data_IF_949428063988
#
_entry.id   IF_949428063988
#
_cell.length_a   1.000
_cell.length_b   1.000
_cell.length_c   1.000
_cell.angle_alpha   90.00
_cell.angle_beta   90.00
_cell.angle_gamma   90.00
#
_symmetry.space_group_name_H-M   'P 1'
#
loop_
_entity.id
_entity.type
_entity.pdbx_description
1 polymer ?
#
# COMPACT_ATOMS: atom_id res chain seq x y z
N UNK A 1 24.61 -22.91 -6.97
CA UNK A 1 24.11 -21.91 -7.66
C UNK A 1 23.10 -20.98 -7.43
N UNK A 2 23.47 -19.49 -7.47
CA UNK A 2 22.69 -18.61 -6.75
C UNK A 2 21.11 -18.44 -7.41
N UNK A 3 20.53 -18.84 -7.00
CA UNK A 3 19.23 -19.19 -7.91
C UNK A 3 18.39 -17.49 -7.91
N UNK A 4 18.69 -17.18 -8.91
CA UNK A 4 17.94 -16.04 -9.56
C UNK A 4 16.59 -15.48 -8.71
N UNK A 5 16.45 -14.01 -8.57
CA UNK A 5 15.51 -13.57 -8.29
C UNK A 5 14.07 -13.88 -9.16
N UNK A 6 13.26 -13.72 -8.58
CA UNK A 6 11.77 -14.79 -9.46
C UNK A 6 10.31 -14.14 -8.30
N UNK A 7 10.71 -12.30 -8.45
CA UNK A 7 9.37 -11.50 -8.08
C UNK A 7 8.30 -11.75 -8.49
N UNK A 8 7.37 -12.29 -7.73
CA UNK A 8 6.07 -12.43 -8.38
C UNK A 8 4.38 -11.39 -8.02
N UNK A 9 4.51 -11.42 -9.36
CA UNK A 9 3.32 -10.02 -9.29
C UNK A 9 1.77 -10.23 -8.92
N UNK A 10 1.30 -9.44 -8.78
CA UNK A 10 -0.65 -10.18 -8.45
C UNK A 10 -1.52 -9.45 -9.20
N UNK A 11 -2.72 -9.90 -9.46
CA UNK A 11 -3.64 -8.92 -10.65
C UNK A 11 -4.70 -8.76 -9.49
N UNK A 12 -4.84 -7.65 -8.90
CA UNK A 12 -5.75 -7.33 -8.30
C UNK A 12 -7.08 -6.77 -9.43
N UNK A 13 -8.06 -7.84 -8.71
CA UNK A 13 -9.44 -7.33 -9.07
C UNK A 13 -9.93 -5.92 -9.86
N UNK A 14 -9.66 -5.29 -8.42
CA UNK A 14 -9.87 -3.37 -8.44
C UNK A 14 -9.40 -3.17 -9.14
N UNK A 15 -8.25 -2.82 -9.45
CA UNK A 15 -7.46 -2.33 -10.01
C UNK A 15 -6.79 -2.53 -11.53
N UNK A 16 -6.46 -1.86 -12.67
CA UNK A 16 -6.13 -2.77 -13.96
C UNK A 16 -4.11 -2.62 -13.98
N UNK A 17 -3.71 -2.72 -13.25
CA UNK A 17 -2.16 -2.74 -12.57
C UNK A 17 -1.91 -3.49 -12.09
N UNK A 18 -0.83 -4.31 -12.07
CA UNK A 18 0.06 -5.28 -11.30
C UNK A 18 0.28 -4.63 -10.19
N UNK A 19 0.52 -5.45 -9.10
CA UNK A 19 1.07 -5.06 -7.56
C UNK A 19 2.28 -5.97 -6.95
N UNK A 20 2.38 -5.73 -5.89
CA UNK A 20 3.93 -6.43 -5.30
C UNK A 20 3.18 -6.33 -4.17
N UNK A 21 3.38 -7.73 -3.49
CA UNK A 21 2.45 -7.54 -2.02
C UNK A 21 3.27 -8.74 -0.69
N UNK A 22 3.37 -8.57 0.18
CA UNK A 22 3.28 -9.49 1.26
C UNK A 22 2.07 -10.00 2.08
N UNK A 23 1.79 -11.01 3.44
CA UNK A 23 1.08 -11.21 4.30
C UNK A 23 0.49 -10.20 4.72
N UNK A 24 -0.67 -9.56 4.60
CA UNK A 24 -1.25 -8.84 5.63
C UNK A 24 -0.74 -9.13 7.23
N UNK A 25 -0.49 -8.63 8.37
CA UNK A 25 -0.28 -8.59 9.91
C UNK A 25 0.90 -8.97 10.18
N UNK A 26 1.59 -9.62 9.57
CA UNK A 26 2.88 -10.22 10.19
C UNK A 26 4.04 -9.17 9.28
N UNK A 27 3.78 -8.32 8.13
CA UNK A 27 4.32 -7.30 7.30
C UNK A 27 4.13 -5.98 7.40
N UNK A 28 3.20 -5.93 8.35
CA UNK A 28 2.56 -4.51 8.68
C UNK A 28 3.09 -3.92 10.31
N UNK A 29 4.30 -4.01 10.67
CA UNK A 29 4.53 -3.21 11.96
C UNK A 29 3.52 -1.72 12.73
N UNK A 30 3.52 -1.31 11.46
CA UNK A 30 2.54 0.23 11.32
C UNK A 30 0.99 -0.45 11.12
N UNK A 31 0.65 -1.62 11.30
CA UNK A 31 -1.00 -1.78 12.03
C UNK A 31 -1.05 -1.41 13.49
N UNK A 32 0.14 -1.65 14.09
CA UNK A 32 -0.10 -1.51 15.89
C UNK A 32 0.46 -0.23 16.38
N UNK A 33 -0.13 0.39 17.60
CA UNK A 33 0.64 1.80 18.11
C UNK A 33 0.46 1.23 19.31
N UNK A 34 1.15 1.99 20.18
CA UNK A 34 1.45 1.91 22.20
C UNK A 34 -0.11 2.91 22.70
N UNK A 35 -0.74 2.30 23.22
CA UNK A 35 -1.55 3.05 23.67
C UNK A 35 -1.62 2.14 25.45
N UNK A 36 -1.63 3.09 26.64
CA UNK A 36 -1.38 2.66 27.78
C UNK A 36 -0.12 1.45 28.07
N UNK A 37 0.75 1.63 27.63
CA UNK A 37 2.18 0.50 27.47
C UNK A 37 1.91 -0.40 26.54
N UNK A 38 0.79 -0.72 25.86
CA UNK A 38 0.47 -2.60 25.19
C UNK A 38 0.04 -1.93 23.86
N UNK A 39 0.59 -2.69 23.55
CA UNK A 39 0.58 -2.76 21.55
C UNK A 39 -0.87 -3.10 21.25
N UNK A 40 -1.45 -2.13 20.56
CA UNK A 40 -2.67 -2.42 19.77
C UNK A 40 -3.07 -2.29 18.51
N UNK A 41 -4.34 -2.93 17.93
CA UNK A 41 -4.01 -2.42 16.71
C UNK A 41 -4.90 -1.11 16.03
N UNK A 42 -4.23 -0.79 15.42
CA UNK A 42 -5.21 0.59 14.60
C UNK A 42 -6.15 0.18 14.19
N UNK A 43 -7.82 1.48 14.25
CA UNK A 43 -8.45 1.06 13.44
C UNK A 43 -8.74 0.12 12.38
N UNK A 44 -8.60 0.86 11.63
CA UNK A 44 -8.15 0.49 9.98
C UNK A 44 -7.68 -0.93 10.09
N UNK A 45 -6.82 -1.16 10.70
CA UNK A 45 -6.21 -2.65 10.71
C UNK A 45 -7.03 -3.41 11.48
N UNK A 46 -7.83 -3.01 12.11
CA UNK A 46 -8.89 -3.70 13.04
C UNK A 46 -9.33 -4.50 12.34
N UNK A 47 -10.32 -4.11 11.40
CA UNK A 47 -11.17 -4.68 10.63
C UNK A 47 -10.24 -5.20 8.72
N UNK A 48 -9.33 -5.07 8.68
CA UNK A 48 -8.11 -4.76 7.98
C UNK A 48 -8.99 -6.37 6.67
N UNK A 49 -9.29 -5.92 5.78
CA UNK A 49 -9.94 -6.94 4.10
C UNK A 49 -8.75 -7.77 3.97
N UNK A 50 -7.36 -7.74 4.41
CA UNK A 50 -6.72 -8.22 3.46
C UNK A 50 -5.77 -9.41 4.63
N UNK A 51 -6.98 -9.27 5.67
CA UNK A 51 -6.99 -10.77 7.12
C UNK A 51 -8.21 -11.97 6.64
N UNK A 52 -9.33 -11.57 5.24
CA UNK A 52 -10.48 -12.07 5.41
C UNK A 52 -10.33 -12.42 3.74
N UNK A 53 -11.48 -13.25 3.38
CA UNK A 53 -11.88 -13.30 2.06
C UNK A 53 -10.95 -13.87 1.10
N UNK A 54 -10.82 -13.69 -0.19
CA UNK A 54 -9.25 -14.69 -0.87
C UNK A 54 -8.32 -14.19 0.09
N UNK A 55 -7.99 -13.21 0.41
CA UNK A 55 -6.74 -13.36 1.01
C UNK A 55 -6.26 -14.39 2.02
N UNK A 56 -7.33 -14.96 2.45
CA UNK A 56 -7.02 -16.11 3.48
C UNK A 56 -6.38 -17.56 2.36
N UNK A 57 -6.81 -17.99 1.13
CA UNK A 57 -6.49 -18.80 0.55
C UNK A 57 -5.11 -19.01 0.27
N UNK A 58 -4.48 -20.51 0.57
CA UNK A 58 -3.16 -20.62 0.82
C UNK A 58 -2.09 -20.60 -0.73
N UNK A 59 -2.82 -20.45 -1.94
CA UNK A 59 -2.34 -19.82 -3.05
C UNK A 59 -1.98 -18.47 -2.81
N UNK A 60 -2.87 -17.46 -2.68
CA UNK A 60 -3.02 -16.00 -2.21
C UNK A 60 -1.66 -15.88 -1.35
N UNK A 61 -1.35 -16.46 -0.48
CA UNK A 61 -0.78 -16.76 0.63
C UNK A 61 0.57 -16.99 0.49
N UNK A 62 0.83 -17.57 -0.88
CA UNK A 62 2.21 -18.73 -0.86
C UNK A 62 2.84 -17.66 -1.95
N UNK A 63 1.84 -16.96 -2.81
CA UNK A 63 2.78 -15.73 -3.53
C UNK A 63 3.33 -14.65 -2.54
N UNK A 64 2.58 -14.15 -1.87
CA UNK A 64 3.30 -13.23 -1.13
C UNK A 64 4.19 -13.94 -0.16
N UNK A 65 4.05 -14.92 0.62
CA UNK A 65 5.48 -15.14 1.56
C UNK A 65 6.52 -15.67 0.46
N UNK A 66 6.68 -16.03 -0.91
CA UNK A 66 7.97 -16.22 -1.97
C UNK A 66 8.04 -14.58 -1.98
N UNK A 67 7.50 -14.01 -2.21
CA UNK A 67 7.86 -12.13 -2.08
C UNK A 67 8.67 -11.90 -1.43
N UNK A 68 8.74 -12.19 0.26
CA UNK A 68 8.88 -11.84 1.38
C UNK A 68 10.54 -12.40 1.69
N UNK A 69 10.82 -13.55 0.91
CA UNK A 69 12.22 -14.04 0.90
C UNK A 69 12.42 -13.61 -0.74
N UNK A 70 12.32 -13.60 -1.80
CA UNK A 70 12.06 -13.54 -3.10
C UNK A 70 13.28 -12.08 -3.13
N UNK A 71 12.79 -11.00 -2.37
CA UNK A 71 13.24 -9.61 -2.27
C UNK A 71 14.74 -9.46 -1.51
N UNK A 72 15.10 -11.23 -1.15
CA UNK A 72 16.23 -10.23 -0.30
C UNK A 72 17.75 -11.11 -1.22
N UNK A 73 16.96 -11.88 -2.46
CA UNK A 73 17.59 -12.48 -3.36
C UNK A 73 18.83 -11.24 -4.29
N UNK A 74 20.34 -11.67 -4.67
CA UNK A 74 20.34 -11.15 -5.51
C UNK A 74 19.97 -11.07 -7.08
N UNK A 75 19.88 -9.79 -7.87
CA UNK A 75 19.06 -9.64 -9.27
C UNK A 75 17.99 -9.26 -8.70
N UNK A 76 16.94 -9.31 -7.52
CA UNK A 76 15.67 -8.88 -7.65
C UNK A 76 15.28 -6.89 -7.97
N UNK A 77 16.26 -6.43 -7.89
CA UNK A 77 15.85 -5.07 -9.11
C UNK A 77 15.70 -4.94 -10.56
N UNK A 78 16.54 -5.78 -11.11
CA UNK A 78 17.14 -6.16 -12.48
C UNK A 78 15.73 -7.08 -12.68
N UNK A 79 15.28 -7.95 -11.59
CA UNK A 79 13.74 -8.31 -12.34
C UNK A 79 12.89 -7.83 -12.41
N UNK A 80 12.97 -7.27 -10.93
CA UNK A 80 11.45 -6.60 -11.18
C UNK A 80 11.29 -5.07 -12.29
N UNK A 81 12.40 -4.44 -12.52
CA UNK A 81 12.34 -3.00 -13.71
C UNK A 81 12.34 -3.91 -14.97
N UNK A 82 12.96 -5.34 -15.52
CA UNK A 82 11.87 -6.18 -16.48
C UNK A 82 10.75 -6.32 -16.46
N UNK A 83 10.38 -6.83 -15.33
CA UNK A 83 8.76 -6.88 -15.22
C UNK A 83 8.01 -5.79 -15.41
N UNK A 84 8.51 -4.69 -15.41
CA UNK A 84 7.53 -3.63 -15.26
C UNK A 84 7.76 -2.67 -16.44
N UNK A 85 8.71 -3.10 -17.48
CA UNK A 85 9.33 -2.89 -18.67
C UNK A 85 7.89 -2.03 -19.55
N UNK A 86 6.59 -3.20 -19.73
CA UNK A 86 5.43 -2.69 -20.29
C UNK A 86 4.62 -1.72 -19.67
N UNK A 87 4.42 -1.63 -18.34
CA UNK A 87 3.36 -1.42 -17.63
C UNK A 87 3.74 0.27 -17.06
N UNK A 88 2.68 0.95 -17.15
CA UNK A 88 2.77 2.33 -16.89
C UNK A 88 1.92 3.26 -15.53
N UNK A 89 1.45 2.03 -14.46
CA UNK A 89 0.88 2.22 -13.78
C UNK A 89 1.61 1.07 -13.11
N UNK A 90 1.66 1.00 -11.78
CA UNK A 90 2.49 -0.24 -10.57
C UNK A 90 1.90 0.14 -9.12
N UNK A 91 1.09 -0.72 -8.47
CA UNK A 91 0.88 -0.74 -6.73
C UNK A 91 1.61 -1.11 -6.14
N UNK A 92 2.80 -0.61 -5.44
CA UNK A 92 3.21 -1.35 -4.29
C UNK A 92 2.13 -1.98 -3.30
N UNK A 93 2.50 -3.17 -2.79
CA UNK A 93 1.45 -3.18 -1.79
C UNK A 93 0.12 -3.41 -1.59
N UNK A 94 -0.79 -4.11 -2.02
CA UNK A 94 -2.56 -4.58 -2.02
C UNK A 94 -2.78 -5.16 -0.76
N UNK A 95 -1.81 -5.60 0.13
CA UNK A 95 -1.12 -6.36 1.23
C UNK A 95 0.31 -6.28 1.67
N UNK A 96 0.15 -6.02 3.17
CA UNK A 96 1.05 -6.32 3.73
C UNK A 96 2.03 -4.95 3.46
N UNK A 97 3.35 -4.14 3.99
CA UNK A 97 4.11 -3.15 3.70
C UNK A 97 5.65 -2.84 3.66
N UNK A 98 6.12 -2.07 3.28
CA UNK A 98 7.70 -1.78 3.51
C UNK A 98 8.08 -1.71 4.63
N UNK A 99 8.03 -2.87 5.23
CA UNK A 99 8.41 -3.67 7.05
C UNK A 99 10.04 -3.18 7.26
N UNK A 100 10.81 -2.99 6.14
CA UNK A 100 12.29 -3.08 7.06
C UNK A 100 12.82 -1.98 5.79
N UNK A 101 14.26 -1.51 6.35
CA UNK A 101 15.03 -0.25 5.37
C UNK A 101 15.31 -1.04 4.16
N UNK A 102 16.12 -1.73 4.10
CA UNK A 102 16.79 -2.62 3.00
C UNK A 102 15.86 -3.21 2.25
N UNK A 103 14.80 -3.63 2.29
CA UNK A 103 13.48 -3.58 1.38
C UNK A 103 13.30 -2.32 0.42
N UNK A 104 13.03 -1.64 1.01
CA UNK A 104 12.48 -0.02 0.86
C UNK A 104 13.81 0.26 0.28
N UNK A 105 14.90 -0.06 0.16
CA UNK A 105 15.68 1.19 -1.00
C UNK A 105 16.43 0.16 -1.91
N UNK A 106 15.52 -1.58 -1.97
CA UNK A 106 15.58 -2.07 -3.40
C UNK A 106 14.70 -1.40 -4.35
N UNK A 107 12.88 -1.05 -3.59
CA UNK A 107 11.98 -0.34 -3.85
C UNK A 107 12.26 0.73 -4.58
N UNK A 108 13.11 1.64 -4.02
CA UNK A 108 13.70 2.58 -4.49
C UNK A 108 14.56 2.74 -5.67
N UNK A 109 15.02 1.79 -5.89
CA UNK A 109 16.01 1.47 -6.73
C UNK A 109 14.93 0.98 -7.97
N UNK A 110 14.58 0.27 -7.94
CA UNK A 110 13.29 -0.06 -9.05
C UNK A 110 12.58 1.24 -9.69
N UNK A 111 12.14 2.00 -8.24
CA UNK A 111 11.08 3.37 -9.16
C UNK A 111 12.27 4.22 -9.78
N UNK A 112 13.45 4.28 -9.61
CA UNK A 112 14.87 5.49 -10.12
C UNK A 112 14.63 4.38 -11.59
N UNK A 113 14.85 3.00 -11.62
CA UNK A 113 15.12 2.37 -12.88
C UNK A 113 14.03 2.06 -14.01
N UNK A 114 12.83 2.61 -13.52
CA UNK A 114 11.33 2.44 -14.66
C UNK A 114 10.99 4.12 -14.43
N UNK A 115 11.46 5.08 -15.07
CA UNK A 115 10.68 6.40 -15.18
C UNK A 115 9.21 6.07 -16.00
N UNK A 116 9.25 5.43 -17.34
CA UNK A 116 8.17 5.36 -17.54
C UNK A 116 6.71 4.67 -16.91
N UNK A 117 7.35 4.07 -15.51
CA UNK A 117 5.93 3.46 -14.77
C UNK A 117 5.90 4.88 -13.39
N UNK A 118 4.71 4.90 -13.17
CA UNK A 118 4.35 5.45 -12.07
C UNK A 118 3.60 4.61 -11.35
N UNK A 119 4.27 4.78 -9.88
CA UNK A 119 4.47 4.12 -9.03
C UNK A 119 3.44 4.47 -8.18
N UNK A 120 2.41 3.91 -7.22
CA UNK A 120 1.76 4.03 -5.73
C UNK A 120 1.96 3.27 -5.08
N UNK A 121 2.56 3.91 -3.60
CA UNK A 121 2.79 3.01 -2.58
C UNK A 121 1.74 3.48 -1.43
N UNK A 122 0.64 3.16 -0.86
CA UNK A 122 -0.11 3.32 0.25
C UNK A 122 0.65 2.84 1.69
N UNK A 123 1.04 3.44 2.47
CA UNK A 123 2.11 3.30 3.97
C UNK A 123 1.58 3.57 4.75
N UNK A 124 1.38 2.55 6.26
CA UNK A 124 1.66 3.29 7.43
C UNK A 124 3.17 3.17 8.02
N UNK A 125 3.90 2.75 7.62
CA UNK A 125 5.09 2.35 8.08
C UNK A 125 5.59 4.06 8.44
N UNK A 126 4.95 4.98 7.97
CA UNK A 126 5.56 6.74 7.98
C UNK A 126 5.69 6.89 9.82
N UNK A 127 4.48 6.31 10.35
CA UNK A 127 4.92 6.28 11.98
C UNK A 127 5.48 5.76 13.11
N UNK A 128 6.00 4.67 12.06
CA UNK A 128 7.20 3.56 12.91
C UNK A 128 8.50 4.19 13.13
N UNK A 129 8.78 5.01 12.90
CA UNK A 129 10.19 5.98 12.72
C UNK A 129 10.90 7.25 11.89
N UNK A 130 11.41 7.55 11.60
CA UNK A 130 12.14 8.81 10.76
C UNK A 130 12.86 7.81 9.90
N UNK A 131 13.53 6.74 10.12
CA UNK A 131 14.31 6.11 8.94
C UNK A 131 13.53 5.74 7.74
N UNK A 132 12.16 5.18 8.01
CA UNK A 132 11.20 5.16 6.96
C UNK A 132 10.72 6.70 6.09
N UNK A 133 10.56 7.00 7.19
CA UNK A 133 10.37 8.48 6.71
C UNK A 133 11.00 9.12 6.03
N UNK A 134 12.18 9.28 6.44
CA UNK A 134 13.47 9.28 5.09
C UNK A 134 13.72 8.91 3.93
N UNK A 135 13.35 7.80 4.27
CA UNK A 135 13.44 6.87 3.07
C UNK A 135 12.48 7.11 1.94
N UNK A 136 11.10 6.97 2.63
CA UNK A 136 9.61 7.97 1.70
C UNK A 136 9.67 9.49 1.20
N UNK A 137 10.57 9.82 1.93
CA UNK A 137 10.55 11.39 1.03
C UNK A 137 11.83 11.03 -0.24
N UNK A 138 12.68 10.25 -0.13
CA UNK A 138 13.61 9.90 -1.37
C UNK A 138 12.81 9.54 -2.19
N UNK A 139 11.67 8.52 -2.14
CA UNK A 139 10.78 8.34 -2.70
C UNK A 139 9.85 9.28 -3.28
N UNK A 140 9.22 10.04 -2.49
CA UNK A 140 8.92 11.37 -3.27
C UNK A 140 9.17 12.08 -3.58
N UNK A 141 10.84 12.35 -4.19
CA UNK A 141 11.63 12.94 -4.60
C UNK A 141 11.09 12.83 -6.21
N UNK A 142 11.16 11.57 -6.45
CA UNK A 142 10.98 10.93 -8.02
C UNK A 142 9.50 11.62 -8.38
N UNK A 143 9.83 11.93 -9.61
CA UNK A 143 8.46 12.40 -10.30
C UNK A 143 7.61 11.39 -10.89
N UNK A 144 8.13 9.98 -10.65
CA UNK A 144 6.90 9.03 -11.34
C UNK A 144 6.23 8.51 -9.96
N UNK A 145 6.64 8.74 -8.67
CA UNK A 145 5.90 7.87 -7.60
C UNK A 145 5.46 8.92 -6.63
N UNK A 146 4.27 8.35 -5.87
CA UNK A 146 3.20 8.40 -4.86
C UNK A 146 3.69 7.85 -3.99
N UNK A 147 4.80 7.88 -3.18
CA UNK A 147 4.46 7.31 -1.57
C UNK A 147 3.39 7.85 -0.51
N UNK A 148 2.08 7.46 -0.49
CA UNK A 148 0.84 7.68 0.60
C UNK A 148 0.91 7.71 1.77
N UNK A 149 1.14 8.65 3.22
CA UNK A 149 0.76 8.68 4.11
C UNK A 149 -0.77 7.76 4.10
N UNK A 150 -1.06 6.89 4.53
CA UNK A 150 -2.52 6.33 5.54
C UNK A 150 -2.95 6.89 6.71
N UNK A 151 -4.08 7.28 7.08
CA UNK A 151 -4.39 7.83 8.41
C UNK A 151 -4.58 6.19 8.98
N UNK A 152 -4.59 6.18 10.24
CA UNK A 152 -4.57 5.10 11.49
C UNK A 152 -5.86 4.65 11.71
N UNK A 153 -6.61 5.74 12.09
CA UNK A 153 -8.39 5.50 12.42
C UNK A 153 -9.45 6.01 11.15
N UNK A 154 -10.52 5.24 11.38
CA UNK A 154 -11.47 5.64 10.28
C UNK A 154 -11.76 7.14 10.81
N UNK A 155 -12.14 8.31 10.17
CA UNK A 155 -11.92 9.84 10.30
C UNK A 155 -11.03 10.28 10.71
N UNK A 156 -9.87 9.50 10.35
CA UNK A 156 -8.19 10.24 11.06
C UNK A 156 -8.12 11.19 9.52
N UNK A 157 -7.79 12.39 9.54
CA UNK A 157 -6.56 13.16 8.78
C UNK A 157 -5.28 13.79 9.23
N UNK A 158 -4.70 13.25 8.09
CA UNK A 158 -3.18 14.02 8.66
C UNK A 158 -2.98 15.03 7.83
N UNK A 159 -2.06 15.57 8.81
CA UNK A 159 -1.31 16.73 8.36
C UNK A 159 -0.23 16.91 7.92
N UNK A 160 0.64 16.78 6.74
CA UNK A 160 1.83 16.51 6.70
C UNK A 160 2.41 16.85 4.90
N UNK A 161 3.70 17.23 4.78
CA UNK A 161 3.97 17.58 3.08
C UNK A 161 3.43 16.11 2.49
N UNK A 162 3.57 15.06 2.33
CA UNK A 162 3.51 14.19 1.93
C UNK A 162 2.18 13.69 1.36
N UNK A 163 1.73 13.44 0.51
CA UNK A 163 0.72 12.53 0.11
C UNK A 163 -0.05 11.92 0.82
N UNK A 164 -1.37 12.25 1.30
CA UNK A 164 -1.79 11.55 2.59
C UNK A 164 -3.24 10.82 2.06
N UNK A 165 -4.08 9.97 2.61
CA UNK A 165 -4.66 9.38 2.35
C UNK A 165 -5.76 9.12 3.67
N UNK A 166 -7.18 9.39 3.87
CA UNK A 166 -7.84 8.70 4.72
C UNK A 166 -8.82 7.80 4.88
N UNK A 167 -9.17 7.06 5.71
CA UNK A 167 -10.30 5.82 5.31
C UNK A 167 -11.60 6.43 6.28
N UNK A 168 -12.91 6.81 5.66
CA UNK A 168 -14.09 7.46 6.09
C UNK A 168 -14.80 6.64 6.22
N UNK A 169 -16.36 6.62 7.26
CA UNK A 169 -17.11 5.83 7.38
C UNK A 169 -17.96 5.36 5.66
N UNK A 170 -17.95 6.58 5.51
CA UNK A 170 -18.65 6.68 4.08
C UNK A 170 -18.78 7.69 3.36
N UNK A 171 -19.62 7.74 1.76
CA UNK A 171 -19.14 8.93 1.03
C UNK A 171 -19.42 10.35 1.51
N UNK A 172 -20.19 10.58 2.85
CA UNK A 172 -20.88 11.75 3.15
C UNK A 172 -19.84 12.24 4.29
N UNK A 173 -19.33 11.33 4.35
CA UNK A 173 -17.45 12.12 5.64
C UNK A 173 -16.74 12.35 4.90
N UNK A 174 -16.48 12.49 3.81
CA UNK A 174 -15.53 13.20 3.17
C UNK A 174 -14.62 14.33 3.70
N UNK A 175 -13.38 14.50 4.53
CA UNK A 175 -12.71 16.03 4.78
C UNK A 175 -12.81 16.80 3.82
N UNK A 176 -12.35 17.82 4.83
CA UNK A 176 -12.14 19.51 3.80
C UNK A 176 -11.05 19.07 2.71
N UNK A 177 -10.74 19.64 1.66
CA UNK A 177 -9.67 19.07 1.10
C UNK A 177 -9.21 17.74 0.52
N UNK A 178 -9.85 16.73 0.79
CA UNK A 178 -9.74 15.62 0.01
C UNK A 178 -10.98 15.36 -0.99
N UNK A 179 -10.31 14.68 -2.09
CA UNK A 179 -11.16 14.04 -3.14
C UNK A 179 -11.87 12.89 -2.65
N UNK A 180 -12.89 12.42 -2.76
CA UNK A 180 -13.39 11.10 -2.62
C UNK A 180 -13.13 10.18 -3.68
N UNK A 181 -12.74 8.62 -3.20
CA UNK A 181 -12.69 7.80 -3.56
C UNK A 181 -14.08 7.17 -4.48
N UNK A 182 -14.66 7.57 -5.47
CA UNK A 182 -15.69 6.76 -5.68
C UNK A 182 -16.34 5.00 -6.66
N UNK A 183 -15.22 4.10 -6.34
CA UNK A 183 -15.04 3.25 -7.07
C UNK A 183 -15.89 2.26 -6.59
N UNK A 184 -16.91 2.96 -5.52
CA UNK A 184 -18.16 1.88 -5.20
C UNK A 184 -19.09 2.33 -5.89
N UNK A 185 -19.07 3.10 -6.34
CA UNK A 185 -20.03 3.89 -7.73
C UNK A 185 -19.95 2.99 -8.82
N UNK A 186 -19.06 1.99 -9.18
CA UNK A 186 -18.52 1.45 -10.09
C UNK A 186 -17.83 0.16 -9.56
N UNK A 187 -19.34 -0.21 -8.98
CA UNK A 187 -18.69 -2.04 -8.24
C UNK A 187 -17.63 -2.10 -7.74
N UNK A 188 -16.83 -1.42 -7.11
CA UNK A 188 -15.47 -1.35 -6.37
C UNK A 188 -14.66 -1.76 -7.27
N UNK A 189 -14.56 -1.02 -8.45
CA UNK A 189 -13.55 -1.18 -9.84
C UNK A 189 -13.18 1.18 -10.08
N UNK A 190 -11.62 0.49 -10.41
CA UNK A 190 -11.29 1.68 -10.72
C UNK A 190 -11.35 2.16 -12.29
N UNK A 191 -11.73 1.25 -13.03
CA UNK A 191 -11.50 1.61 -14.36
C UNK A 191 -10.50 2.50 -14.76
N UNK A 192 -10.75 3.00 -15.17
CA UNK A 192 -9.91 4.76 -16.09
C UNK A 192 -9.46 5.64 -14.55
N UNK A 193 -9.57 5.27 -13.70
CA UNK A 193 -9.46 6.38 -12.35
C UNK A 193 -8.12 6.52 -12.28
N UNK A 194 -6.95 7.20 -12.13
CA UNK A 194 -5.77 6.69 -11.58
C UNK A 194 -5.42 7.91 -10.78
N UNK A 195 -6.39 8.28 -9.62
CA UNK A 195 -6.40 9.34 -8.72
C UNK A 195 -5.04 8.93 -7.82
N UNK A 196 -4.62 7.90 -7.25
CA UNK A 196 -4.04 7.19 -6.28
C UNK A 196 -2.56 7.37 -6.66
N UNK A 197 -2.61 7.82 -8.22
CA UNK A 197 -0.87 8.39 -8.46
C UNK A 197 -0.99 9.51 -8.69
N UNK A 198 -1.85 10.61 -8.32
CA UNK A 198 -1.48 12.00 -8.44
C UNK A 198 -1.03 11.83 -7.00
N UNK A 199 -0.49 12.86 -6.89
CA UNK A 199 0.35 13.28 -5.56
C UNK A 199 0.03 15.11 -5.09
N UNK A 200 -0.55 15.57 -5.90
CA UNK A 200 -1.35 16.75 -5.59
C UNK A 200 -2.76 16.60 -4.56
N UNK A 201 -3.32 15.64 -4.55
CA UNK A 201 -4.26 15.45 -4.17
C UNK A 201 -4.29 14.51 -2.79
N UNK A 202 -5.55 14.81 -1.57
CA UNK A 202 -5.43 13.98 -0.69
C UNK A 202 -6.76 13.01 -0.98
N UNK A 203 -6.64 11.59 -0.53
CA UNK A 203 -7.80 10.98 -1.03
C UNK A 203 -8.54 10.30 0.39
N UNK A 204 -9.59 10.57 0.18
CA UNK A 204 -10.80 9.50 1.35
C UNK A 204 -11.11 8.77 0.54
N UNK A 205 -10.93 7.37 1.40
CA UNK A 205 -11.52 6.00 0.68
C UNK A 205 -12.58 6.12 1.93
N UNK A 206 -13.85 5.23 1.37
CA UNK A 206 -14.99 4.60 2.13
C UNK A 206 -14.68 3.53 2.42
N UNK A 207 -15.18 3.25 3.83
CA UNK A 207 -14.68 2.03 4.72
C UNK A 207 -15.37 0.69 3.54
N UNK A 208 -14.46 -0.21 3.90
CA UNK A 208 -14.83 -1.61 2.98
C UNK A 208 -14.25 -2.59 3.24
N UNK A 209 -14.68 -3.91 3.07
CA UNK A 209 -14.22 -5.33 4.05
C UNK A 209 -15.75 -5.58 5.07
N UNK A 210 -16.09 -6.40 4.93
CA UNK A 210 -17.09 -7.08 5.61
C UNK A 210 -16.70 -6.13 7.35
N UNK A 211 -15.85 -6.69 7.66
CA UNK A 211 -15.10 -6.64 9.11
C UNK A 211 -15.32 -5.16 9.55
N UNK A 212 -14.70 -4.17 8.86
CA UNK A 212 -14.37 -3.03 9.37
C UNK A 212 -15.59 -2.13 9.30
N UNK A 213 -16.70 -2.42 8.42
CA UNK A 213 -17.81 -1.93 8.32
C UNK A 213 -18.81 -2.71 9.21
N UNK A 214 -18.72 -3.70 9.96
CA UNK A 214 -19.31 -3.95 11.22
C UNK A 214 -18.92 -3.29 12.20
N UNK A 215 -17.39 -3.27 12.33
CA UNK A 215 -16.71 -2.06 13.41
C UNK A 215 -17.58 -0.48 13.66
N UNK A 216 -17.81 0.11 12.69
CA UNK A 216 -18.25 1.21 12.00
C UNK A 216 -19.24 1.83 11.86
N UNK A 217 -20.41 0.61 11.95
CA UNK A 217 -21.70 0.79 12.31
C UNK A 217 -22.42 0.27 12.98
N UNK A 218 -21.70 0.09 14.18
CA UNK A 218 -21.97 -0.38 15.83
C UNK A 218 -21.88 0.74 16.66
#
# INVERSE_FOLDING_TARGET
MNLKAQPKLSKAGKMPCPSYSFNAGVTCPGSRRRVNGKMELVGVCAGCYALDGNYRFPNVKAIRSHNEQDILRDGWVERMVELLQSDRYFRWFDSGDCYTISRGEKILQVMEQTPWCKHWMPTKMHHVGAKFRALFDRMNALPNVVVRYSALDVGETLTCSAPVSAVVIDSTHKPEGYKMCEAYTRKGKCHTCRMCWDASISIAYPVHGRKLIKLTHL
#
